data_IF_684018769529
#
_entry.id   IF_684018769529
#
_cell.length_a   1.000
_cell.length_b   1.000
_cell.length_c   1.000
_cell.angle_alpha   90.00
_cell.angle_beta   90.00
_cell.angle_gamma   90.00
#
_symmetry.space_group_name_H-M   'P 1'
#
loop_
_entity.id
_entity.type
_entity.pdbx_description
1 polymer ?
#
# COMPACT_ATOMS: atom_id res chain seq x y z
N UNK A 1 7.42 12.57 16.99
CA UNK A 1 8.17 12.14 16.36
C UNK A 1 9.02 10.51 16.77
N UNK A 2 7.93 10.01 18.23
CA UNK A 2 8.17 8.89 18.50
C UNK A 2 7.24 7.37 17.01
N UNK A 3 6.71 7.56 16.30
CA UNK A 3 6.06 6.86 15.52
C UNK A 3 6.88 6.15 15.01
N UNK A 4 7.80 6.52 13.55
CA UNK A 4 8.34 6.06 12.54
C UNK A 4 10.17 5.81 13.04
N UNK A 5 10.53 5.23 14.33
CA UNK A 5 11.64 4.31 14.84
C UNK A 5 12.32 3.17 13.85
N UNK A 6 10.93 2.70 13.58
CA UNK A 6 11.38 1.11 12.89
C UNK A 6 11.59 1.26 11.52
N UNK A 7 11.18 2.13 11.23
CA UNK A 7 11.09 2.70 9.49
C UNK A 7 13.00 2.51 9.34
N UNK A 8 13.72 2.95 10.22
CA UNK A 8 15.37 3.41 10.05
C UNK A 8 15.92 2.31 9.75
N UNK A 9 15.34 0.76 10.31
CA UNK A 9 15.85 -0.51 10.05
C UNK A 9 15.35 -1.14 8.62
N UNK A 10 14.69 -0.34 7.40
CA UNK A 10 14.47 -1.10 6.28
C UNK A 10 15.01 -0.12 5.25
N UNK A 11 14.86 -1.29 4.27
CA UNK A 11 15.54 -0.36 3.18
C UNK A 11 14.51 0.42 2.01
N UNK A 12 13.81 -1.06 1.70
CA UNK A 12 12.29 -0.67 1.36
C UNK A 12 11.36 -1.19 1.83
N UNK A 13 10.14 0.13 2.10
CA UNK A 13 8.98 0.43 3.14
C UNK A 13 8.24 0.54 1.83
N UNK A 14 6.64 -0.50 1.73
CA UNK A 14 5.49 -0.66 1.40
C UNK A 14 4.19 -0.13 1.83
N UNK A 15 3.80 0.53 1.63
CA UNK A 15 2.35 1.17 2.23
C UNK A 15 1.54 0.76 1.47
N UNK A 16 0.19 -0.20 2.09
CA UNK A 16 -0.60 -0.86 1.20
C UNK A 16 -1.82 -0.67 1.95
N UNK A 17 -3.37 -0.69 1.22
CA UNK A 17 -4.43 -0.92 2.26
C UNK A 17 -5.24 0.18 1.08
N UNK A 18 -6.55 0.31 1.89
CA UNK A 18 -7.88 0.87 1.01
C UNK A 18 -7.46 2.39 1.01
N UNK A 19 -7.61 3.31 -0.27
CA UNK A 19 -8.16 4.52 -0.62
C UNK A 19 -8.67 5.18 0.77
N UNK A 20 -8.02 6.66 1.35
CA UNK A 20 -8.50 7.28 2.60
C UNK A 20 -7.95 6.46 3.56
N UNK A 21 -7.32 5.41 3.52
CA UNK A 21 -6.93 4.94 4.94
C UNK A 21 -5.97 5.45 5.45
N UNK A 22 -5.12 6.68 4.77
CA UNK A 22 -3.90 7.31 5.61
C UNK A 22 -2.11 7.17 4.93
N UNK A 23 -2.47 5.71 3.93
CA UNK A 23 -0.97 5.63 3.30
C UNK A 23 -0.10 6.98 2.67
N UNK A 24 -0.70 7.70 2.09
CA UNK A 24 0.40 8.83 1.37
C UNK A 24 1.17 9.69 2.21
N UNK A 25 0.22 9.84 3.31
CA UNK A 25 0.49 10.94 4.51
C UNK A 25 1.58 10.06 5.18
N UNK A 26 1.13 9.15 5.65
CA UNK A 26 2.41 7.75 6.00
C UNK A 26 3.94 7.55 5.22
N UNK A 27 3.55 7.50 3.93
CA UNK A 27 4.55 7.08 3.07
C UNK A 27 5.51 8.58 3.08
N UNK A 28 4.85 9.69 2.54
CA UNK A 28 5.73 10.89 2.61
C UNK A 28 6.48 11.32 3.90
N UNK A 29 6.18 11.32 5.19
CA UNK A 29 6.44 11.30 6.60
C UNK A 29 7.29 10.08 6.44
N UNK A 30 7.21 8.85 6.30
CA UNK A 30 8.14 8.15 6.49
C UNK A 30 9.59 8.45 5.35
N UNK A 31 9.09 8.91 4.37
CA UNK A 31 10.42 8.89 3.01
C UNK A 31 11.09 10.27 3.67
N UNK A 32 10.31 11.40 4.32
CA UNK A 32 11.19 12.51 4.23
C UNK A 32 12.12 11.85 5.88
N UNK A 33 11.76 10.98 7.02
CA UNK A 33 12.52 10.67 8.52
C UNK A 33 13.56 9.98 7.50
N UNK A 34 13.39 8.97 6.42
CA UNK A 34 14.69 8.32 6.35
C UNK A 34 15.33 8.33 5.34
N UNK A 35 15.08 9.36 4.68
CA UNK A 35 15.72 10.26 3.52
C UNK A 35 15.89 8.95 1.98
N UNK A 36 14.31 8.60 2.20
CA UNK A 36 13.99 7.49 1.08
C UNK A 36 13.50 8.03 -0.24
N UNK A 37 13.49 7.52 -0.88
CA UNK A 37 13.18 7.72 -2.39
C UNK A 37 11.47 7.33 -2.75
N UNK A 38 10.81 8.43 -2.30
CA UNK A 38 9.07 8.36 -2.55
C UNK A 38 8.39 7.58 -4.06
N UNK A 39 8.03 6.57 -4.07
CA UNK A 39 7.66 6.28 -5.46
C UNK A 39 5.99 6.15 -4.88
N UNK A 40 5.19 6.96 -5.88
CA UNK A 40 3.92 6.58 -5.66
C UNK A 40 3.56 6.05 -6.92
N UNK A 41 2.80 5.01 -6.65
CA UNK A 41 2.11 3.92 -7.92
C UNK A 41 0.76 4.19 -7.88
N UNK A 42 0.45 5.04 -8.86
CA UNK A 42 -0.74 5.23 -9.66
C UNK A 42 -1.46 4.26 -10.13
N UNK A 43 -3.00 4.59 -10.72
CA UNK A 43 -3.11 3.46 -11.36
C UNK A 43 -2.77 3.21 -12.90
N UNK A 44 -1.90 2.17 -13.67
CA UNK A 44 -1.34 2.12 -14.49
C UNK A 44 -2.26 1.82 -15.51
N UNK A 45 -1.79 2.16 -16.66
CA UNK A 45 -2.61 1.87 -18.22
C UNK A 45 -2.80 0.74 -18.21
N UNK A 46 -4.16 0.39 -18.52
CA UNK A 46 -4.18 -1.27 -19.31
C UNK A 46 -2.81 -1.30 -20.46
N UNK A 47 -2.53 -2.76 -20.45
CA UNK A 47 -1.20 -3.60 -21.07
C UNK A 47 -0.29 -2.82 -20.52
N UNK A 48 -0.24 -2.04 -19.31
CA UNK A 48 1.52 -2.37 -18.64
C UNK A 48 1.49 -3.60 -17.81
N UNK A 49 2.93 -3.82 -18.22
CA UNK A 49 3.70 -4.75 -17.86
C UNK A 49 3.94 -4.63 -16.35
N UNK A 50 3.39 -4.83 -15.31
CA UNK A 50 3.25 -4.53 -13.92
C UNK A 50 4.75 -5.55 -13.59
N UNK A 51 4.91 -6.89 -13.85
CA UNK A 51 5.84 -7.38 -12.93
C UNK A 51 7.27 -6.68 -13.72
N UNK A 52 7.83 -6.61 -14.76
CA UNK A 52 8.45 -5.70 -15.25
C UNK A 52 8.98 -4.28 -14.94
N UNK A 53 7.58 -3.75 -14.40
CA UNK A 53 7.70 -2.16 -14.04
C UNK A 53 8.30 -2.06 -12.55
N UNK A 54 7.18 -2.87 -11.83
CA UNK A 54 7.98 -3.27 -10.26
C UNK A 54 9.33 -3.78 -10.61
N UNK A 55 9.94 -4.63 -11.35
CA UNK A 55 11.29 -5.05 -11.32
C UNK A 55 12.53 -3.88 -11.48
N UNK A 56 11.73 -3.06 -12.21
CA UNK A 56 12.84 -1.96 -12.15
C UNK A 56 12.85 -1.32 -11.70
N UNK A 57 11.75 -0.85 -10.38
CA UNK A 57 11.68 0.11 -9.73
C UNK A 57 12.32 -0.16 -8.62
N UNK A 58 12.55 -1.90 -8.53
CA UNK A 58 12.60 -2.55 -7.00
C UNK A 58 14.63 -2.42 -7.49
N UNK A 59 15.23 -2.42 -8.72
CA UNK A 59 16.23 -2.42 -9.11
C UNK A 59 17.43 -0.87 -8.77
N UNK A 60 16.42 0.46 -8.22
CA UNK A 60 16.95 1.49 -8.45
C UNK A 60 17.68 1.18 -6.63
N UNK A 61 18.80 2.19 -6.37
CA UNK A 61 19.77 2.13 -5.60
C UNK A 61 19.12 3.07 -4.59
N UNK A 62 19.56 2.94 -3.14
CA UNK A 62 19.12 3.42 -2.36
C UNK A 62 18.13 3.29 -1.81
N UNK A 63 17.47 4.20 -0.25
CA UNK A 63 15.93 3.67 0.43
C UNK A 63 14.68 3.75 -0.38
N UNK A 64 13.84 2.95 -0.30
CA UNK A 64 12.46 3.43 -1.23
C UNK A 64 11.75 3.12 0.26
N UNK A 65 10.43 3.94 -0.32
CA UNK A 65 9.46 4.27 0.26
C UNK A 65 8.46 4.15 -1.29
N UNK A 66 7.30 3.70 -0.89
CA UNK A 66 6.31 2.70 -2.19
C UNK A 66 4.96 3.51 -1.18
N UNK A 67 4.27 4.24 -2.30
CA UNK A 67 2.80 4.59 -1.32
C UNK A 67 2.07 4.11 -2.87
N UNK A 68 1.53 2.77 -2.28
CA UNK A 68 1.14 1.74 -2.95
C UNK A 68 2.02 1.09 -3.74
N UNK A 69 1.76 -0.40 -4.32
CA UNK A 69 2.70 -1.15 -5.13
C UNK A 69 2.01 -2.14 -6.24
N UNK A 70 2.28 -3.24 -6.56
CA UNK A 70 2.00 -4.29 -6.99
C UNK A 70 0.79 -4.72 -6.28
N UNK A 71 0.25 -4.83 -5.08
CA UNK A 71 -0.53 -5.46 -4.09
C UNK A 71 -1.97 -5.06 -4.33
N UNK A 72 -2.03 -3.37 -4.69
CA UNK A 72 -2.76 -3.17 -4.67
C UNK A 72 -4.03 -3.59 -6.08
N UNK A 73 -3.27 -4.21 -7.49
CA UNK A 73 -3.37 -4.83 -8.22
C UNK A 73 -4.30 -6.11 -7.93
N UNK A 74 -4.31 -6.80 -6.51
CA UNK A 74 -4.56 -8.06 -6.72
C UNK A 74 -5.84 -7.77 -5.48
N UNK A 75 -6.23 -6.76 -5.37
CA UNK A 75 -7.38 -5.52 -5.00
C UNK A 75 -8.42 -5.43 -5.76
N UNK A 76 -7.61 -4.31 -6.32
CA UNK A 76 -8.32 -3.61 -7.21
C UNK A 76 -9.40 -4.08 -8.79
N UNK A 77 -7.83 -5.18 -9.58
CA UNK A 77 -8.16 -5.41 -10.23
C UNK A 77 -9.43 -6.69 -10.13
N UNK A 78 -9.54 -7.65 -9.62
CA UNK A 78 -10.64 -8.51 -9.28
C UNK A 78 -11.73 -7.47 -9.12
N UNK A 79 -12.18 -6.75 -7.75
CA UNK A 79 -13.63 -5.98 -7.51
C UNK A 79 -13.62 -5.32 -8.80
N UNK A 80 -13.19 -4.72 -9.28
CA UNK A 80 -13.61 -3.31 -10.49
C UNK A 80 -13.49 -3.87 -12.13
N UNK A 81 -12.72 -4.59 -12.17
CA UNK A 81 -12.41 -4.99 -13.40
C UNK A 81 -12.94 -6.88 -14.28
N UNK A 82 -13.04 -7.76 -12.54
CA UNK A 82 -13.02 -8.48 -12.94
C UNK A 82 -12.08 -9.69 -12.83
N UNK A 83 -10.91 -8.81 -12.63
CA UNK A 83 -9.79 -9.88 -13.30
C UNK A 83 -8.65 -9.02 -12.59
N UNK A 84 -7.58 -9.76 -12.29
CA UNK A 84 -6.14 -9.33 -12.19
C UNK A 84 -5.28 -9.68 -13.27
N UNK A 85 -4.27 -8.63 -13.28
CA UNK A 85 -2.80 -9.22 -14.21
C UNK A 85 -1.75 -9.48 -13.49
N UNK A 86 -1.50 -10.10 -12.03
CA UNK A 86 -0.93 -10.65 -11.69
C UNK A 86 -1.08 -11.98 -11.10
N UNK A 87 -0.67 -13.08 -10.96
CA UNK A 87 -0.69 -14.38 -10.73
C UNK A 87 -0.27 -14.11 -9.42
N UNK A 88 -0.45 -15.59 -8.27
CA UNK A 88 -0.18 -15.75 -7.45
C UNK A 88 1.59 -15.72 -7.36
N UNK A 89 1.90 -16.17 -8.35
CA UNK A 89 3.79 -16.64 -8.64
C UNK A 89 4.56 -15.21 -8.57
N UNK A 90 3.76 -14.19 -9.69
CA UNK A 90 4.08 -12.77 -9.81
C UNK A 90 4.26 -12.18 -8.70
N UNK A 91 3.32 -12.04 -7.94
CA UNK A 91 3.30 -11.86 -6.42
C UNK A 91 4.35 -11.85 -5.30
N UNK A 92 4.07 -13.35 -5.36
CA UNK A 92 5.33 -13.96 -4.85
C UNK A 92 6.95 -13.46 -4.91
N UNK A 93 6.69 -13.56 -6.70
CA UNK A 93 8.25 -13.16 -6.79
C UNK A 93 8.67 -11.62 -6.55
N UNK A 94 7.54 -10.51 -6.87
CA UNK A 94 7.94 -9.78 -6.41
C UNK A 94 8.48 -9.21 -4.66
N UNK A 95 7.17 -9.75 -3.74
CA UNK A 95 7.08 -9.82 -2.43
C UNK A 95 8.59 -10.37 -1.85
N UNK A 96 9.01 -11.36 -3.12
CA UNK A 96 10.81 -11.84 -1.78
C UNK A 96 11.70 -10.52 -2.65
N UNK A 97 11.56 -10.06 -3.78
CA UNK A 97 11.96 -8.89 -4.24
C UNK A 97 12.15 -7.73 -2.93
N UNK A 98 11.13 -7.55 -2.91
CA UNK A 98 11.01 -6.35 -1.52
C UNK A 98 11.53 -7.26 -0.04
N UNK A 99 11.36 -8.49 -0.24
CA UNK A 99 12.20 -9.02 1.25
C UNK A 99 13.66 -9.11 0.92
N UNK A 100 14.03 -9.07 -0.27
CA UNK A 100 15.70 -8.82 -0.67
C UNK A 100 16.20 -8.17 -0.65
N UNK A 101 15.92 -6.79 -0.78
CA UNK A 101 15.69 -5.51 -0.10
C UNK A 101 15.83 -5.07 1.16
N UNK A 102 16.10 -5.78 2.30
CA UNK A 102 15.77 -5.54 3.52
C UNK A 102 14.36 -4.37 3.69
N UNK A 103 13.29 -5.42 3.19
CA UNK A 103 12.03 -4.57 3.31
C UNK A 103 10.71 -5.11 3.47
N UNK A 104 10.14 -4.67 3.89
CA UNK A 104 8.66 -4.36 4.83
C UNK A 104 7.73 -3.90 4.13
N UNK A 105 6.13 -4.50 4.66
CA UNK A 105 5.40 -4.48 4.24
C UNK A 105 4.25 -3.88 5.27
N UNK A 106 3.85 -2.29 5.17
CA UNK A 106 2.55 -2.24 6.13
C UNK A 106 1.22 -2.25 5.54
N UNK A 107 0.66 -2.46 5.87
CA UNK A 107 -1.17 -2.47 6.03
C UNK A 107 -1.55 -1.51 6.99
N UNK A 108 -1.55 -0.39 6.27
CA UNK A 108 -2.51 0.81 6.68
C UNK A 108 -3.96 0.64 6.54
N UNK A 109 -4.81 0.60 7.70
CA UNK A 109 -6.13 0.25 7.67
C UNK A 109 -6.67 1.35 8.14
N UNK A 110 -7.96 1.92 8.34
CA UNK A 110 -8.93 2.25 8.79
C UNK A 110 -10.36 1.81 8.92
N UNK A 111 -11.37 2.51 9.93
CA UNK A 111 -12.70 1.99 9.99
C UNK A 111 -13.21 2.64 8.70
N UNK A 112 -14.41 1.67 8.11
CA UNK A 112 -15.19 2.23 7.17
C UNK A 112 -15.35 3.52 6.54
N UNK A 113 -15.94 4.26 7.88
CA UNK A 113 -16.83 5.06 8.08
C UNK A 113 -15.51 6.97 8.70
N UNK A 114 -14.36 6.49 8.75
CA UNK A 114 -13.35 6.73 9.10
C UNK A 114 -12.53 7.40 7.64
N UNK A 115 -12.89 6.16 6.82
CA UNK A 115 -12.68 6.31 4.87
C UNK A 115 -13.49 7.03 4.65
N UNK A 116 -14.46 6.81 4.46
CA UNK A 116 -15.47 7.49 3.81
C UNK A 116 -15.44 9.33 4.10
N UNK A 117 -15.55 9.41 5.48
CA UNK A 117 -15.12 10.81 5.96
C UNK A 117 -14.25 11.37 5.64
N UNK A 118 -13.41 10.61 4.97
CA UNK A 118 -11.59 11.16 4.31
C UNK A 118 -11.60 11.30 3.09
N UNK A 119 -12.49 10.93 2.35
CA UNK A 119 -13.07 10.97 0.71
C UNK A 119 -13.89 11.24 0.61
N UNK A 120 -14.52 12.29 2.01
CA UNK A 120 -15.52 13.63 1.32
C UNK A 120 -14.77 14.89 1.41
N UNK A 121 -14.10 15.05 2.56
CA UNK A 121 -13.35 15.57 3.11
C UNK A 121 -12.49 16.05 1.69
N UNK A 122 -12.01 15.16 0.35
CA UNK A 122 -11.14 15.39 -0.70
C UNK A 122 -11.97 15.88 -1.72
N UNK A 123 -13.43 15.88 -1.52
CA UNK A 123 -14.65 16.09 -2.89
C UNK A 123 -14.56 14.67 -3.53
N UNK A 124 -14.07 13.77 -3.54
CA UNK A 124 -13.85 12.54 -4.19
C UNK A 124 -15.19 11.85 -4.14
N UNK A 125 -16.00 11.16 -5.33
CA UNK A 125 -16.89 10.40 -5.63
C UNK A 125 -16.87 9.31 -4.21
N UNK A 126 -18.00 9.09 -3.24
CA UNK A 126 -17.81 8.76 -2.05
C UNK A 126 -18.69 7.40 -2.16
N UNK A 127 -17.99 6.30 -2.32
CA UNK A 127 -18.71 4.73 -2.45
C UNK A 127 -19.12 4.54 -0.87
N UNK A 128 -20.10 3.28 -0.97
CA UNK A 128 -21.22 2.98 0.25
C UNK A 128 -20.04 2.50 1.19
N UNK A 129 -20.40 2.12 2.20
CA UNK A 129 -19.65 1.92 3.26
C UNK A 129 -19.24 0.34 3.33
N UNK A 130 -20.26 -0.26 2.56
CA UNK A 130 -20.50 -1.53 2.06
C UNK A 130 -19.02 -1.98 1.42
N UNK A 131 -18.87 -0.74 0.22
CA UNK A 131 -18.30 -1.05 -0.91
C UNK A 131 -16.77 -0.43 0.14
N UNK A 132 -16.26 0.31 1.04
CA UNK A 132 -15.27 0.52 1.72
C UNK A 132 -15.06 -0.87 2.64
N UNK A 133 -15.65 -1.41 3.05
CA UNK A 133 -15.45 -2.62 3.91
C UNK A 133 -14.93 -3.82 3.04
N UNK A 134 -15.87 -3.74 2.11
CA UNK A 134 -15.06 -4.56 1.07
C UNK A 134 -13.92 -4.79 0.33
N UNK A 135 -13.05 -3.50 0.34
CA UNK A 135 -12.03 -3.14 -0.17
C UNK A 135 -11.43 -3.90 0.67
N UNK A 136 -11.74 -3.05 2.15
CA UNK A 136 -11.23 -3.33 3.85
C UNK A 136 -10.68 -4.81 3.83
N UNK A 137 -11.59 -5.43 3.38
CA UNK A 137 -11.58 -7.28 4.17
C UNK A 137 -10.94 -7.99 2.90
N UNK A 138 -10.64 -7.71 1.64
CA UNK A 138 -10.15 -8.04 0.64
C UNK A 138 -8.45 -7.64 0.96
N UNK A 139 -7.87 -6.34 1.65
CA UNK A 139 -6.57 -6.27 1.90
C UNK A 139 -6.65 -7.38 3.08
N UNK A 140 -7.37 -6.99 4.35
CA UNK A 140 -7.01 -8.30 5.03
C UNK A 140 -6.96 -9.51 4.57
N UNK A 141 -7.46 -10.03 3.19
CA UNK A 141 -7.05 -11.48 2.96
C UNK A 141 -5.76 -12.04 2.08
N UNK A 142 -5.30 -10.24 1.30
CA UNK A 142 -4.33 -10.51 1.18
C UNK A 142 -3.15 -10.62 1.63
N UNK A 143 -3.12 -9.26 2.63
CA UNK A 143 -2.06 -9.32 4.02
C UNK A 143 -1.86 -10.95 4.72
N UNK A 144 -2.99 -11.47 4.57
CA UNK A 144 -3.16 -13.18 5.62
C UNK A 144 -1.81 -14.17 4.79
N UNK A 145 -2.25 -13.88 3.45
CA UNK A 145 -1.35 -14.18 2.32
C UNK A 145 0.06 -13.39 2.29
N UNK A 146 0.38 -12.24 2.25
CA UNK A 146 1.75 -11.98 2.44
C UNK A 146 2.85 -12.16 3.70
N UNK A 147 2.04 -12.00 4.87
CA UNK A 147 2.58 -12.66 6.23
C UNK A 147 3.12 -13.94 5.90
N UNK A 148 2.99 -14.73 5.33
CA UNK A 148 3.56 -16.16 4.82
C UNK A 148 4.97 -16.17 4.41
N UNK A 149 5.14 -14.86 3.59
CA UNK A 149 6.00 -14.87 2.91
C UNK A 149 7.15 -13.66 2.96
N UNK A 150 6.88 -12.39 4.00
CA UNK A 150 7.02 -10.84 4.15
C UNK A 150 6.66 -10.80 5.53
N UNK A 151 8.08 -10.14 6.56
CA UNK A 151 7.30 -9.15 7.54
C UNK A 151 6.24 -8.03 7.29
N UNK A 152 4.73 -8.03 8.06
CA UNK A 152 4.24 -7.13 7.83
C UNK A 152 4.00 -6.27 8.90
N UNK A 153 3.93 -5.01 8.82
CA UNK A 153 3.33 -3.99 9.39
C UNK A 153 1.49 -3.84 10.12
N UNK A 154 0.80 -3.70 11.00
CA UNK A 154 0.05 -3.20 10.70
C UNK A 154 -0.27 -1.98 11.36
N UNK A 155 -0.73 -1.06 10.59
CA UNK A 155 -1.17 0.85 11.33
C UNK A 155 -3.04 0.57 11.20
N UNK A 156 -3.47 0.80 12.14
CA UNK A 156 -4.81 1.48 12.22
C UNK A 156 -4.91 2.75 12.27
N UNK A 157 -4.87 3.69 11.13
CA UNK A 157 -5.33 5.03 11.11
C UNK A 157 -6.41 5.89 11.83
N UNK A 158 -6.79 5.26 12.71
CA UNK A 158 -7.77 5.76 13.75
C UNK A 158 -8.03 7.13 13.95
N UNK A 159 -6.95 8.12 13.87
CA UNK A 159 -7.21 9.23 14.72
C UNK A 159 -8.08 10.36 13.53
N UNK A 160 -9.30 11.05 13.62
CA UNK A 160 -9.48 11.82 13.63
C UNK A 160 -8.24 12.50 12.81
N UNK A 161 -8.13 13.07 12.23
CA UNK A 161 -7.11 14.85 11.49
C UNK A 161 -8.01 15.69 12.30
N UNK A 162 -7.29 15.73 13.41
CA UNK A 162 -7.77 16.97 14.01
C UNK A 162 -6.73 18.67 13.65
N UNK A 163 -7.79 19.46 13.40
CA UNK A 163 -7.21 20.49 13.01
C UNK A 163 -7.29 20.27 11.31
N UNK A 164 -8.15 21.04 10.42
CA UNK A 164 -8.63 22.02 9.49
C UNK A 164 -9.63 23.26 10.48
#
# INVERSE_FOLDING_TARGET
MAALGWAGSYDTIVFEGCDGAGKTTLAEATARHTNAALIHSTLTPPGTDLVTTYNCLLDRTGRLVFDRCFLSELVYGPLYRGRTRLTYQHMATLVRRVVSRNGIFVHVTAPATVIRRRLAARGEQLPELDEIALVCHRYDELFRAVRTMADVLLITSDHPDEDA
#
